data_IF_130998845778
#
_entry.id   IF_130998845778
#
_cell.length_a   1.000
_cell.length_b   1.000
_cell.length_c   1.000
_cell.angle_alpha   90.00
_cell.angle_beta   90.00
_cell.angle_gamma   90.00
#
_symmetry.space_group_name_H-M   'P 1'
#
loop_
_entity.id
_entity.type
_entity.pdbx_description
1 polymer ?
#
# COMPACT_ATOMS: atom_id res chain seq x y z
N UNK A 1 10.41 -1.42 -22.02
CA UNK A 1 9.54 -1.16 -20.38
C UNK A 1 10.41 -0.01 -19.93
N UNK A 2 9.86 1.43 -19.60
CA UNK A 2 10.56 2.08 -18.90
C UNK A 2 11.21 1.38 -17.19
N UNK A 3 12.46 1.50 -16.73
CA UNK A 3 12.70 1.39 -15.66
C UNK A 3 11.24 2.01 -14.37
N UNK A 4 10.90 1.13 -13.71
CA UNK A 4 10.48 1.47 -12.29
C UNK A 4 11.31 2.69 -11.22
N UNK A 5 10.73 3.99 -11.33
CA UNK A 5 11.21 5.23 -10.49
C UNK A 5 11.89 5.01 -9.14
N UNK A 6 12.55 5.03 -9.14
CA UNK A 6 13.20 4.77 -7.03
C UNK A 6 12.20 5.32 -6.59
N UNK A 7 11.32 6.37 -6.74
CA UNK A 7 9.96 6.45 -5.65
C UNK A 7 8.80 5.70 -5.91
N UNK A 8 8.69 4.77 -7.22
CA UNK A 8 7.51 3.72 -7.61
C UNK A 8 7.71 2.57 -7.40
N UNK A 9 8.79 2.20 -6.88
CA UNK A 9 9.64 1.07 -5.52
C UNK A 9 9.45 1.48 -4.22
N UNK A 10 9.78 2.44 -3.71
CA UNK A 10 9.73 2.80 -2.47
C UNK A 10 7.86 2.51 -2.18
N UNK A 11 7.10 3.23 -3.01
CA UNK A 11 5.78 3.02 -2.67
C UNK A 11 5.36 1.98 -2.41
N UNK A 12 5.47 0.89 -3.76
CA UNK A 12 5.10 -0.45 -4.38
C UNK A 12 5.77 -1.23 -2.75
N UNK A 13 6.97 -0.99 -1.94
CA UNK A 13 7.43 -1.70 -1.23
C UNK A 13 6.22 -1.21 0.15
N UNK A 14 6.04 0.22 0.78
CA UNK A 14 5.17 0.37 1.72
C UNK A 14 4.24 -0.15 1.21
N UNK A 15 3.51 -0.19 0.33
CA UNK A 15 1.92 -0.45 0.14
C UNK A 15 1.99 -2.42 0.48
N UNK A 16 3.34 -2.76 0.31
CA UNK A 16 2.76 -4.35 0.64
C UNK A 16 3.49 -4.74 2.18
N UNK A 17 4.16 -3.77 2.56
CA UNK A 17 4.49 -4.04 3.94
C UNK A 17 2.72 -3.50 4.78
N UNK A 18 2.38 -2.50 4.26
CA UNK A 18 1.13 -1.86 5.01
C UNK A 18 0.12 -3.01 4.83
N UNK A 19 0.01 -3.94 3.79
CA UNK A 19 -1.44 -4.44 3.64
C UNK A 19 -0.49 -6.14 4.53
N UNK A 20 0.84 -6.52 4.77
CA UNK A 20 1.38 -7.27 5.68
C UNK A 20 1.06 -6.97 6.97
N UNK A 21 1.15 -6.04 7.52
CA UNK A 21 0.70 -5.68 8.74
C UNK A 21 -1.02 -5.10 8.92
N UNK A 22 -1.79 -5.07 7.78
CA UNK A 22 -3.38 -4.99 8.37
C UNK A 22 -3.75 -6.32 8.46
N UNK A 23 -3.13 -7.48 7.10
CA UNK A 23 -3.73 -9.11 7.55
C UNK A 23 -3.19 -9.30 9.19
N UNK A 24 -1.98 -9.42 9.80
CA UNK A 24 -1.39 -9.36 10.80
C UNK A 24 -2.32 -9.03 12.08
N UNK A 25 -2.56 -7.58 11.49
CA UNK A 25 -3.55 -7.03 12.49
C UNK A 25 -4.56 -7.84 12.91
N UNK A 26 -5.25 -8.15 11.65
CA UNK A 26 -6.65 -8.81 11.80
C UNK A 26 -6.48 -10.27 12.39
N UNK A 27 -5.99 -10.96 12.13
CA UNK A 27 -5.34 -12.73 12.34
C UNK A 27 -5.19 -12.39 14.23
N UNK A 28 -4.70 -11.44 14.88
CA UNK A 28 -4.52 -11.49 16.18
C UNK A 28 -5.44 -10.68 16.75
N UNK A 29 -6.75 -10.48 15.91
CA UNK A 29 -7.80 -9.67 16.90
C UNK A 29 -7.87 -8.33 17.14
N UNK A 30 -6.49 -7.93 16.28
CA UNK A 30 -5.98 -6.10 16.45
C UNK A 30 -7.31 -5.40 16.36
N UNK A 31 -7.09 -4.06 17.04
CA UNK A 31 -8.25 -2.96 16.55
C UNK A 31 -8.63 -3.03 14.94
N UNK A 32 -9.95 -3.32 14.55
CA UNK A 32 -9.92 -2.89 13.08
C UNK A 32 -10.29 -1.49 12.75
N UNK A 33 -9.91 -0.75 13.19
CA UNK A 33 -9.63 0.85 12.72
C UNK A 33 -7.85 0.98 12.24
N UNK A 34 -7.17 0.15 12.91
CA UNK A 34 -5.42 -0.25 12.08
C UNK A 34 -5.94 -0.55 11.07
N UNK A 35 -6.61 -1.35 10.58
CA UNK A 35 -6.83 -2.20 9.43
C UNK A 35 -7.83 -1.48 8.35
N UNK A 36 -8.31 -0.41 9.08
CA UNK A 36 -9.14 0.10 7.72
C UNK A 36 -8.25 1.34 7.04
N UNK A 37 -7.22 1.72 8.36
CA UNK A 37 -6.12 3.33 7.86
C UNK A 37 -5.24 2.20 6.75
N UNK A 38 -4.95 0.92 7.25
CA UNK A 38 -3.71 0.43 6.17
C UNK A 38 -4.45 0.38 4.62
N UNK A 39 -5.59 -0.18 4.57
CA UNK A 39 -6.40 -0.43 3.85
C UNK A 39 -6.27 0.73 2.50
N UNK A 40 -7.11 1.56 2.97
CA UNK A 40 -7.13 2.82 2.66
C UNK A 40 -5.57 3.34 2.23
N UNK A 41 -4.58 3.31 3.08
CA UNK A 41 -3.15 3.78 2.50
C UNK A 41 -3.72 2.91 1.33
N UNK A 42 -3.40 1.39 1.41
CA UNK A 42 -2.81 0.66 -0.26
C UNK A 42 -3.92 0.73 -1.39
N UNK A 43 -4.64 1.64 -0.87
CA UNK A 43 -5.40 1.86 -1.92
C UNK A 43 -5.01 3.12 -2.97
N UNK A 44 -4.57 4.34 -1.65
CA UNK A 44 -4.20 5.72 -2.15
C UNK A 44 -2.90 5.34 -2.84
N UNK A 45 -2.21 4.52 -1.74
CA UNK A 45 -1.06 3.64 -3.24
C UNK A 45 -1.17 3.71 -4.37
N UNK A 46 -1.56 2.49 -4.08
CA UNK A 46 -2.05 2.01 -5.95
C UNK A 46 -2.63 3.10 -6.96
N UNK A 47 -3.52 3.71 -6.08
CA UNK A 47 -4.30 4.95 -7.17
C UNK A 47 -3.11 5.97 -7.82
N UNK A 48 -2.21 6.22 -6.68
CA UNK A 48 -1.26 6.81 -7.18
C UNK A 48 -0.11 6.46 -8.21
N UNK A 49 -0.07 5.32 -7.74
CA UNK A 49 1.30 4.27 -8.64
C UNK A 49 0.44 4.74 -10.17
N UNK A 50 -0.92 4.47 -9.92
CA UNK A 50 -1.57 4.19 -11.71
C UNK A 50 -1.54 5.72 -12.25
N UNK A 51 -1.81 6.37 -11.93
CA UNK A 51 -2.27 7.77 -11.90
C UNK A 51 -0.60 8.58 -12.23
N UNK A 52 0.34 8.17 -11.80
CA UNK A 52 1.81 8.41 -11.90
C UNK A 52 2.02 7.96 -13.40
N UNK A 53 1.49 6.51 -13.81
CA UNK A 53 2.41 6.34 -14.93
C UNK A 53 1.54 6.12 -16.30
N UNK A 54 0.56 6.77 -15.84
CA UNK A 54 -0.76 7.60 -17.07
C UNK A 54 -0.83 9.22 -17.62
N UNK A 55 0.63 9.82 -17.01
CA UNK A 55 0.92 11.21 -17.34
C UNK A 55 2.61 10.89 -17.83
#
# INVERSE_FOLDING_TARGET
MARPSPLQVRSLVIAVVAALVAVWNVTQGGPWYLTAIFGVGCVLAIGSAVLNRAG
#
